data_IF_046336940421
#
_entry.id   IF_046336940421
#
_cell.length_a   1.000
_cell.length_b   1.000
_cell.length_c   1.000
_cell.angle_alpha   90.00
_cell.angle_beta   90.00
_cell.angle_gamma   90.00
#
_symmetry.space_group_name_H-M   'P 1'
#
loop_
_entity.id
_entity.type
_entity.pdbx_description
1 polymer ?
#
# COMPACT_ATOMS: atom_id res chain seq x y z
N UNK A 1 -46.12 -8.48 21.79
CA UNK A 1 -45.21 -8.51 20.27
C UNK A 1 -45.33 -7.26 20.28
N UNK A 2 -46.70 -6.51 20.33
CA UNK A 2 -46.48 -4.99 20.33
C UNK A 2 -45.57 -3.95 21.24
N UNK A 3 -44.67 -4.79 22.21
CA UNK A 3 -43.93 -3.70 23.14
C UNK A 3 -42.77 -3.62 22.63
N UNK A 4 -42.04 -4.10 21.65
CA UNK A 4 -41.07 -4.17 20.64
C UNK A 4 -40.76 -3.30 19.67
N UNK A 5 -41.67 -2.73 18.95
CA UNK A 5 -42.34 -1.75 18.26
C UNK A 5 -42.45 -0.29 18.88
N UNK A 6 -43.10 -0.50 20.53
CA UNK A 6 -43.48 0.89 20.84
C UNK A 6 -41.86 1.54 20.92
N UNK A 7 -40.56 0.65 21.16
CA UNK A 7 -39.40 1.69 21.57
C UNK A 7 -38.64 2.50 20.45
N UNK A 8 -39.40 2.43 19.12
CA UNK A 8 -38.28 2.40 17.98
C UNK A 8 -38.65 4.25 17.95
N UNK A 9 -39.96 4.25 18.33
CA UNK A 9 -40.40 6.23 18.36
C UNK A 9 -39.43 6.87 19.58
N UNK A 10 -38.28 6.70 19.28
CA UNK A 10 -37.63 7.99 20.04
C UNK A 10 -37.53 8.90 18.57
N UNK A 11 -37.81 10.30 19.01
CA UNK A 11 -37.45 11.28 17.37
C UNK A 11 -36.49 11.19 17.08
N UNK A 12 -36.56 10.31 15.90
CA UNK A 12 -35.24 9.96 15.00
C UNK A 12 -34.67 11.37 14.53
N UNK A 13 -33.00 10.99 15.45
CA UNK A 13 -32.49 12.76 15.89
C UNK A 13 -31.38 12.57 14.55
N UNK A 14 -31.38 11.48 13.58
CA UNK A 14 -30.31 12.17 12.26
C UNK A 14 -30.65 12.90 11.19
N UNK A 15 -29.71 13.20 11.23
CA UNK A 15 -29.55 14.47 10.06
C UNK A 15 -29.92 15.67 10.44
N UNK A 16 -29.63 15.97 11.96
CA UNK A 16 -30.23 17.17 12.80
C UNK A 16 -29.01 18.12 12.93
N UNK A 17 -27.83 17.94 12.20
CA UNK A 17 -26.80 18.34 12.56
C UNK A 17 -25.78 18.06 13.19
N UNK A 18 -24.61 18.59 13.96
CA UNK A 18 -23.61 18.45 14.71
C UNK A 18 -24.01 18.65 15.97
N UNK A 19 -25.07 18.59 16.51
CA UNK A 19 -25.66 18.88 17.89
C UNK A 19 -26.87 17.95 18.63
N UNK A 20 -27.29 16.85 17.45
CA UNK A 20 -27.90 15.49 17.44
C UNK A 20 -27.52 14.64 18.21
N UNK A 21 -28.66 14.15 19.56
CA UNK A 21 -28.28 13.25 19.88
C UNK A 21 -27.85 11.76 19.18
N UNK A 22 -27.22 11.40 19.42
CA UNK A 22 -26.07 9.88 18.53
C UNK A 22 -26.31 9.17 19.64
N UNK A 23 -27.27 8.10 18.93
CA UNK A 23 -27.76 6.77 19.79
C UNK A 23 -26.26 6.38 19.89
N UNK A 24 -26.33 5.57 21.58
CA UNK A 24 -25.26 4.71 21.39
C UNK A 24 -24.52 3.56 20.09
N UNK A 25 -25.34 2.73 20.05
CA UNK A 25 -25.55 1.92 18.75
C UNK A 25 -25.02 3.01 17.62
N UNK A 26 -25.08 4.01 17.35
CA UNK A 26 -24.22 4.75 16.18
C UNK A 26 -22.89 5.13 16.73
N UNK A 27 -22.55 5.00 17.97
CA UNK A 27 -21.09 5.74 18.29
C UNK A 27 -20.04 4.71 18.28
N UNK A 28 -20.22 3.43 17.54
CA UNK A 28 -19.66 2.13 17.20
C UNK A 28 -18.20 2.40 16.42
N UNK A 29 -17.28 1.84 16.46
CA UNK A 29 -16.15 1.66 15.50
C UNK A 29 -16.97 1.64 14.03
N UNK A 30 -15.73 2.71 13.08
CA UNK A 30 -16.69 2.89 11.16
C UNK A 30 -15.36 2.38 10.48
N UNK A 31 -15.83 0.73 10.30
CA UNK A 31 -14.78 -0.11 9.48
C UNK A 31 -14.57 1.02 8.06
N UNK A 32 -16.30 1.08 7.70
CA UNK A 32 -16.12 1.67 6.11
C UNK A 32 -15.61 2.78 6.09
N UNK A 33 -15.37 4.00 7.14
CA UNK A 33 -14.84 5.21 7.36
C UNK A 33 -13.59 4.92 7.42
N UNK A 34 -12.78 4.03 8.13
CA UNK A 34 -11.72 3.67 8.47
C UNK A 34 -11.11 3.52 7.22
N UNK A 35 -11.58 2.60 6.48
CA UNK A 35 -10.86 1.89 5.29
C UNK A 35 -11.17 2.60 3.97
N UNK A 36 -12.39 3.28 3.83
CA UNK A 36 -12.32 4.30 2.61
C UNK A 36 -12.54 5.55 2.55
N UNK A 37 -11.82 6.17 4.22
CA UNK A 37 -11.70 7.53 3.60
C UNK A 37 -12.97 8.77 3.25
N UNK A 38 -11.97 9.49 2.28
CA UNK A 38 -12.74 10.17 1.39
C UNK A 38 -14.17 9.59 0.91
N UNK A 39 -13.80 8.46 -0.03
CA UNK A 39 -14.77 7.75 -0.24
C UNK A 39 -16.30 7.81 0.69
N UNK A 40 -16.13 6.97 1.63
CA UNK A 40 -16.78 6.67 2.46
C UNK A 40 -17.75 8.49 3.27
N UNK A 41 -16.97 9.44 3.29
CA UNK A 41 -17.11 10.75 3.89
C UNK A 41 -18.13 11.29 3.17
N UNK A 42 -18.09 11.31 1.52
CA UNK A 42 -19.15 11.77 0.30
C UNK A 42 -20.47 10.84 0.55
N UNK A 43 -20.06 9.50 0.03
CA UNK A 43 -21.51 8.55 0.80
C UNK A 43 -21.98 9.00 2.06
N UNK A 44 -21.37 9.42 3.06
CA UNK A 44 -22.22 9.67 4.15
C UNK A 44 -22.72 11.23 4.69
N UNK A 45 -21.99 12.46 3.97
CA UNK A 45 -22.24 13.43 3.97
C UNK A 45 -21.23 14.17 5.09
N UNK A 46 -20.25 13.17 5.21
CA UNK A 46 -19.19 13.91 6.35
C UNK A 46 -17.72 14.17 5.48
N UNK A 47 -17.58 15.85 5.46
CA UNK A 47 -17.05 16.10 4.52
C UNK A 47 -15.51 16.58 4.91
N UNK A 48 -15.63 16.81 6.48
CA UNK A 48 -14.14 16.29 6.89
C UNK A 48 -13.64 14.99 6.80
N UNK A 49 -13.91 14.02 6.01
CA UNK A 49 -13.29 13.23 5.52
C UNK A 49 -12.34 13.35 4.26
N UNK A 50 -12.67 14.76 3.87
CA UNK A 50 -11.80 15.57 2.79
C UNK A 50 -10.12 15.78 3.10
N UNK A 51 -9.78 16.54 4.53
CA UNK A 51 -9.08 16.45 5.01
C UNK A 51 -7.79 15.25 4.49
N UNK A 52 -8.56 14.22 4.43
CA UNK A 52 -7.54 13.35 4.33
C UNK A 52 -6.50 13.20 3.04
N UNK A 53 -7.01 14.80 2.45
CA UNK A 53 -5.61 15.19 1.11
C UNK A 53 -4.70 15.96 1.41
N UNK A 54 -5.01 16.18 3.04
CA UNK A 54 -3.68 16.87 3.46
C UNK A 54 -2.40 15.94 4.02
N UNK A 55 -1.15 16.41 2.86
CA UNK A 55 -0.01 15.30 3.56
C UNK A 55 0.64 15.06 4.57
N UNK A 56 0.75 13.68 5.05
CA UNK A 56 1.31 13.01 6.17
C UNK A 56 0.03 13.01 7.20
N UNK A 57 0.06 14.60 7.57
CA UNK A 57 -1.42 14.22 8.83
C UNK A 57 -3.06 13.66 8.36
N UNK A 58 -3.10 13.80 7.33
CA UNK A 58 -4.59 13.61 6.84
C UNK A 58 -4.60 12.27 6.73
N UNK A 59 -3.06 11.65 5.81
CA UNK A 59 -3.09 10.18 5.25
C UNK A 59 -2.91 9.53 6.57
N UNK A 60 -2.21 9.35 7.67
CA UNK A 60 -1.90 8.91 8.87
C UNK A 60 -2.90 9.04 10.15
N UNK A 61 -3.70 9.97 9.97
CA UNK A 61 -4.63 10.77 11.05
C UNK A 61 -6.01 10.48 10.95
N UNK A 62 -6.39 10.79 9.94
CA UNK A 62 -8.23 11.25 9.44
C UNK A 62 -8.43 9.28 9.27
N UNK A 63 -7.84 8.58 8.96
CA UNK A 63 -8.55 7.35 8.96
C UNK A 63 -8.90 6.56 10.59
N UNK A 64 -8.15 7.11 11.53
CA UNK A 64 -8.26 6.89 12.75
C UNK A 64 -9.53 7.70 13.18
N UNK A 65 -9.62 9.04 12.90
CA UNK A 65 -10.28 9.88 13.48
C UNK A 65 -11.90 9.33 12.77
N UNK A 66 -11.49 9.14 11.71
CA UNK A 66 -13.08 8.42 11.11
C UNK A 66 -13.34 7.15 10.90
N UNK A 67 -12.38 6.09 11.45
CA UNK A 67 -12.98 5.21 12.33
C UNK A 67 -13.57 5.39 13.69
N UNK A 68 -13.22 6.53 14.31
CA UNK A 68 -13.44 6.43 15.61
C UNK A 68 -15.14 6.89 15.86
N UNK A 69 -14.93 8.58 14.91
CA UNK A 69 -15.94 9.58 15.22
C UNK A 69 -16.66 8.98 13.88
N UNK A 70 -16.70 8.37 12.75
CA UNK A 70 -17.20 8.46 11.87
C UNK A 70 -18.88 7.90 11.77
N UNK A 71 -19.00 7.03 12.49
CA UNK A 71 -20.58 6.55 12.83
C UNK A 71 -21.44 7.91 13.14
N UNK A 72 -21.08 8.30 14.08
CA UNK A 72 -21.45 9.56 14.60
C UNK A 72 -21.98 11.06 13.96
N UNK A 73 -20.79 11.35 13.50
CA UNK A 73 -20.52 12.40 11.84
C UNK A 73 -21.82 12.07 11.11
N UNK A 74 -21.57 10.76 10.29
CA UNK A 74 -22.81 9.93 9.37
C UNK A 74 -24.29 9.81 10.15
N UNK A 75 -24.33 9.80 11.58
CA UNK A 75 -25.74 9.90 11.94
C UNK A 75 -26.08 11.48 11.73
N UNK A 76 -25.45 12.33 12.16
CA UNK A 76 -25.32 13.26 12.50
C UNK A 76 -25.82 14.42 11.22
N UNK A 77 -24.76 14.23 10.31
CA UNK A 77 -25.10 14.85 8.53
C UNK A 77 -26.14 14.12 8.08
N UNK A 78 -26.42 12.93 7.78
CA UNK A 78 -27.13 12.27 6.89
C UNK A 78 -28.33 12.29 7.86
N UNK A 79 -29.79 12.16 6.81
CA UNK A 79 -30.84 11.31 7.70
C UNK A 79 -31.17 9.95 6.91
N UNK A 80 -31.43 9.46 8.13
CA UNK A 80 -32.07 7.91 7.90
C UNK A 80 -32.66 7.23 8.22
N UNK A 81 -33.59 6.51 8.01
CA UNK A 81 -34.91 6.06 7.98
C UNK A 81 -35.44 5.34 9.71
N UNK A 82 -34.39 4.64 10.66
CA UNK A 82 -34.24 4.07 11.50
C UNK A 82 -32.76 3.54 12.07
N UNK A 83 -32.62 3.52 12.81
CA UNK A 83 -31.02 2.83 13.51
C UNK A 83 -30.77 1.52 12.94
N UNK A 84 -32.01 0.75 12.24
CA UNK A 84 -31.61 -0.63 11.58
C UNK A 84 -30.97 -0.02 10.43
N UNK A 85 -31.58 0.49 9.25
CA UNK A 85 -31.42 1.36 8.15
C UNK A 85 -29.80 1.67 7.70
N UNK A 86 -29.28 2.55 9.18
CA UNK A 86 -28.24 3.30 9.15
C UNK A 86 -26.93 1.96 9.27
N UNK A 87 -27.20 1.22 10.50
CA UNK A 87 -26.51 -0.26 10.81
C UNK A 87 -26.06 -0.83 9.49
N UNK A 88 -27.11 -0.88 8.91
CA UNK A 88 -27.12 -2.02 7.53
C UNK A 88 -26.06 -1.18 6.66
N UNK A 89 -26.35 0.03 6.49
CA UNK A 89 -25.63 0.87 5.39
C UNK A 89 -24.29 0.84 5.38
N UNK A 90 -24.08 1.23 7.35
CA UNK A 90 -22.42 0.93 7.37
C UNK A 90 -21.65 -0.20 7.51
N UNK A 91 -22.74 -1.30 8.08
CA UNK A 91 -22.06 -2.56 7.21
C UNK A 91 -21.66 -3.02 5.67
N UNK A 92 -22.71 -2.83 4.74
CA UNK A 92 -22.19 -2.51 3.80
C UNK A 92 -21.14 -1.77 3.73
N UNK A 93 -21.09 -0.59 4.05
CA UNK A 93 -19.66 0.33 3.73
C UNK A 93 -18.02 -0.68 4.40
N UNK A 94 -18.42 -1.42 5.30
CA UNK A 94 -17.73 -1.66 5.72
C UNK A 94 -17.01 -3.02 5.05
N UNK A 95 -17.94 -3.91 4.32
CA UNK A 95 -18.02 -5.22 3.54
C UNK A 95 -17.42 -4.51 2.25
N UNK A 96 -17.57 -3.29 1.45
CA UNK A 96 -17.26 -3.08 0.64
C UNK A 96 -15.74 -2.34 0.40
N UNK A 97 -15.30 -1.51 1.68
CA UNK A 97 -14.15 -1.59 2.32
C UNK A 97 -13.56 -2.65 2.09
N UNK A 98 -13.58 -3.07 2.76
CA UNK A 98 -12.84 -4.79 3.15
C UNK A 98 -12.26 -5.29 1.92
N UNK A 99 -13.48 -5.13 0.88
CA UNK A 99 -13.03 -6.01 -0.37
C UNK A 99 -12.07 -5.32 -1.26
N UNK A 100 -12.63 -4.14 -1.43
CA UNK A 100 -11.17 -2.83 -2.00
C UNK A 100 -10.11 -3.06 -1.61
N UNK A 101 -9.91 -2.88 -0.04
CA UNK A 101 -8.86 -3.00 0.07
C UNK A 101 -7.97 -4.52 0.09
N UNK A 102 -8.27 -5.90 0.13
CA UNK A 102 -7.96 -6.64 -0.38
C UNK A 102 -7.53 -7.37 -2.15
N UNK A 103 -8.41 -6.51 -2.69
CA UNK A 103 -8.41 -6.12 -4.38
C UNK A 103 -6.78 -5.75 -4.30
N UNK A 104 -6.61 -4.21 -3.62
CA UNK A 104 -5.62 -3.54 -3.46
C UNK A 104 -4.34 -3.55 -3.45
N UNK A 105 -4.09 -5.03 -2.08
CA UNK A 105 -3.33 -5.70 -1.73
C UNK A 105 -2.98 -6.51 -3.33
N UNK A 106 -3.89 -7.38 -3.39
CA UNK A 106 -3.77 -8.67 -4.53
C UNK A 106 -3.00 -7.73 -5.53
N UNK A 107 -3.69 -6.34 -6.81
CA UNK A 107 -2.93 -5.89 -7.43
C UNK A 107 -1.64 -5.43 -6.86
N UNK A 108 -1.49 -4.80 -5.78
CA UNK A 108 0.07 -4.38 -5.47
C UNK A 108 1.13 -5.40 -5.37
N UNK A 109 0.82 -6.60 -5.03
CA UNK A 109 1.51 -7.62 -5.12
C UNK A 109 2.04 -8.06 -6.71
N UNK A 110 0.65 -8.37 -7.72
CA UNK A 110 0.93 -8.55 -8.84
C UNK A 110 1.71 -7.17 -9.51
N UNK A 111 1.87 -5.82 -9.68
CA UNK A 111 2.46 -5.29 -10.00
C UNK A 111 3.69 -5.08 -9.51
N UNK A 112 4.17 -5.31 -8.35
CA UNK A 112 5.13 -5.33 -7.48
C UNK A 112 6.06 -7.03 -8.16
N UNK A 113 5.60 -8.03 -8.47
CA UNK A 113 5.86 -9.11 -9.21
C UNK A 113 6.52 -8.97 -10.54
N UNK A 114 5.59 -8.45 -11.04
CA UNK A 114 5.39 -7.89 -12.83
C UNK A 114 6.70 -6.98 -12.88
N UNK A 115 6.57 -6.13 -11.84
CA UNK A 115 8.03 -5.06 -11.70
C UNK A 115 9.09 -5.54 -11.72
N UNK A 116 9.58 -6.66 -10.93
CA UNK A 116 10.72 -7.52 -10.09
C UNK A 116 10.96 -7.93 -11.62
N UNK A 117 9.83 -8.91 -12.61
CA UNK A 117 10.60 -9.56 -13.01
C UNK A 117 10.94 -8.86 -14.57
N UNK A 118 10.32 -7.65 -14.68
CA UNK A 118 10.47 -7.00 -15.67
C UNK A 118 11.84 -6.49 -15.93
N UNK A 119 12.04 -5.71 -14.13
CA UNK A 119 13.67 -5.01 -14.24
C UNK A 119 14.69 -6.49 -13.79
N UNK A 120 14.46 -7.26 -13.41
CA UNK A 120 15.81 -8.42 -13.40
C UNK A 120 16.34 -8.38 -14.48
N UNK A 121 16.12 -8.45 -15.41
CA UNK A 121 17.24 -8.57 -16.39
C UNK A 121 18.04 -7.17 -17.13
N UNK A 122 17.36 -5.92 -17.08
CA UNK A 122 18.04 -4.50 -16.82
C UNK A 122 18.98 -4.91 -15.81
N UNK A 123 18.95 -5.29 -14.42
CA UNK A 123 19.62 -5.22 -13.06
C UNK A 123 20.95 -6.22 -14.19
N UNK A 124 20.32 -7.36 -14.14
CA UNK A 124 21.76 -8.41 -14.28
C UNK A 124 22.55 -7.72 -15.83
N UNK A 125 21.81 -7.42 -16.95
CA UNK A 125 22.82 -6.51 -17.86
C UNK A 125 23.49 -5.56 -17.09
N UNK A 126 23.23 -4.75 -16.29
CA UNK A 126 23.92 -3.67 -15.81
C UNK A 126 24.90 -4.06 -15.04
N UNK A 127 24.83 -5.29 -13.76
CA UNK A 127 25.77 -5.76 -13.22
C UNK A 127 27.11 -5.93 -14.08
N UNK A 128 26.22 -7.39 -15.11
CA UNK A 128 27.49 -8.11 -15.43
C UNK A 128 28.48 -7.14 -16.30
N UNK A 129 27.90 -6.13 -17.02
CA UNK A 129 28.80 -4.94 -17.88
C UNK A 129 29.86 -4.34 -16.70
N UNK A 130 29.25 -3.98 -16.29
CA UNK A 130 30.23 -3.34 -14.67
C UNK A 130 30.85 -4.39 -14.30
N UNK A 131 30.84 -5.64 -13.68
CA UNK A 131 31.70 -6.48 -13.63
C UNK A 131 32.99 -7.16 -14.88
N UNK A 132 32.20 -6.90 -15.84
CA UNK A 132 33.16 -6.78 -17.26
C UNK A 132 34.82 -6.06 -17.58
N UNK A 133 33.98 -4.56 -16.78
CA UNK A 133 34.54 -3.49 -16.88
C UNK A 133 35.83 -3.82 -15.84
N UNK A 134 35.35 -3.98 -14.49
CA UNK A 134 36.86 -4.78 -13.45
C UNK A 134 37.33 -5.71 -13.92
N UNK A 135 37.16 -6.71 -14.35
CA UNK A 135 37.87 -7.85 -15.25
C UNK A 135 38.48 -7.67 -16.53
N UNK A 136 38.21 -6.67 -17.82
CA UNK A 136 39.34 -6.12 -18.40
C UNK A 136 40.22 -5.39 -17.83
N UNK A 137 39.90 -4.43 -17.00
CA UNK A 137 41.17 -3.74 -16.00
C UNK A 137 41.94 -4.73 -15.69
N UNK A 138 41.80 -5.64 -15.34
CA UNK A 138 42.52 -6.88 -14.49
C UNK A 138 44.29 -7.14 -15.48
N UNK A 139 43.87 -7.37 -17.16
CA UNK A 139 45.32 -7.46 -17.42
C UNK A 139 46.21 -6.24 -17.68
N UNK A 140 45.35 -4.97 -17.84
CA UNK A 140 46.18 -3.68 -17.68
C UNK A 140 46.64 -3.30 -16.28
N UNK A 141 46.15 -3.62 -15.56
CA UNK A 141 46.81 -3.44 -13.42
C UNK A 141 47.99 -4.03 -13.37
N UNK A 142 47.78 -5.94 -14.19
CA UNK A 142 48.94 -6.40 -13.88
C UNK A 142 50.02 -5.98 -15.00
N UNK A 143 49.78 -5.27 -16.27
CA UNK A 143 51.12 -4.26 -16.73
C UNK A 143 51.17 -3.46 -16.10
N UNK A 144 50.37 -2.21 -15.60
CA UNK A 144 51.24 -1.31 -14.94
C UNK A 144 51.98 -1.74 -13.60
N UNK A 145 51.50 -2.92 -13.02
CA UNK A 145 52.37 -3.29 -11.41
C UNK A 145 53.48 -4.43 -11.99
N UNK A 146 53.52 -4.82 -13.52
CA UNK A 146 55.19 -5.32 -13.89
C UNK A 146 56.02 -4.32 -14.40
N UNK A 147 55.33 -3.58 -15.12
CA UNK A 147 56.37 -1.90 -15.41
C UNK A 147 56.95 -1.10 -14.18
N UNK A 148 55.76 -1.23 -13.11
CA UNK A 148 56.63 -0.73 -11.92
C UNK A 148 57.27 -1.58 -11.01
N UNK A 149 57.44 -2.69 -11.54
CA UNK A 149 58.30 -3.65 -10.91
C UNK A 149 58.11 -4.48 -9.61
N UNK A 150 56.47 -4.77 -9.22
CA UNK A 150 56.01 -5.04 -8.66
C UNK A 150 55.48 -6.79 -8.61
N UNK A 151 55.76 -7.65 -7.93
CA UNK A 151 55.53 -9.11 -8.11
C UNK A 151 54.45 -9.75 -8.47
N UNK A 152 54.08 -9.90 -9.59
CA UNK A 152 52.47 -10.13 -9.70
C UNK A 152 52.22 -11.69 -9.88
N UNK A 153 52.81 -12.68 -8.77
CA UNK A 153 52.92 -14.08 -8.83
C UNK A 153 51.11 -14.33 -7.88
N UNK A 154 51.35 -13.87 -7.36
CA UNK A 154 49.78 -13.57 -6.44
C UNK A 154 48.66 -13.42 -6.97
N UNK A 155 48.50 -13.67 -8.41
CA UNK A 155 46.60 -13.18 -9.22
C UNK A 155 46.83 -14.17 -10.04
N UNK A 156 47.92 -15.07 -10.25
CA UNK A 156 47.68 -15.80 -11.25
C UNK A 156 46.51 -17.23 -11.42
N UNK A 157 45.53 -16.89 -11.86
CA UNK A 157 44.37 -18.44 -12.12
C UNK A 157 45.33 -18.54 -13.83
N UNK A 158 45.15 -19.59 -13.64
CA UNK A 158 46.18 -20.88 -15.07
C UNK A 158 45.16 -20.11 -16.18
N UNK A 159 45.91 -19.42 -16.73
CA UNK A 159 44.75 -19.25 -18.26
C UNK A 159 44.90 -20.31 -19.19
N UNK A 160 43.74 -21.02 -20.04
CA UNK A 160 43.96 -22.50 -19.97
C UNK A 160 45.05 -22.32 -21.49
N UNK A 161 45.87 -22.80 -21.66
CA UNK A 161 47.19 -22.75 -22.71
C UNK A 161 46.28 -23.27 -23.85
N UNK A 162 46.17 -22.35 -24.96
CA UNK A 162 45.67 -22.88 -26.33
C UNK A 162 47.12 -24.02 -26.92
N UNK A 163 47.27 -25.28 -26.01
CA UNK A 163 47.86 -26.16 -27.08
C UNK A 163 47.94 -26.33 -28.31
N UNK A 164 48.49 -25.40 -29.40
CA UNK A 164 48.54 -25.85 -30.58
C UNK A 164 49.44 -26.77 -30.94
N UNK A 165 48.95 -28.16 -31.24
CA UNK A 165 49.16 -29.75 -31.81
C UNK A 165 49.34 -29.16 -33.62
N UNK A 166 50.65 -29.19 -33.20
CA UNK A 166 51.20 -28.74 -35.18
C UNK A 166 51.01 -30.16 -35.94
N UNK A 167 50.71 -30.79 -35.20
CA UNK A 167 50.17 -32.50 -36.00
C UNK A 167 48.52 -32.77 -36.36
N UNK A 168 48.32 -31.94 -35.81
CA UNK A 168 46.30 -31.57 -36.05
C UNK A 168 46.49 -31.50 -37.29
N UNK A 169 46.64 -32.36 -38.18
CA UNK A 169 45.59 -32.52 -39.59
C UNK A 169 44.58 -32.80 -39.86
#
# INVERSE_FOLDING_TARGET
>A
MESFFEIDQTDNTSGQGSGAYVPPEAKKWNWGAFLLTWIWGIGNRVWISLFWFVPIIGWFGMPFVLGYKGSSWAWQHKRWKHIYHFQKAQNTWAAVGLLAWLLAIVLGIVLLVVTILWLTPLVINFLSNLAQTFTGLGPLLQYILYFLGFNTNIINTPQPQMQFDPYSF
#
